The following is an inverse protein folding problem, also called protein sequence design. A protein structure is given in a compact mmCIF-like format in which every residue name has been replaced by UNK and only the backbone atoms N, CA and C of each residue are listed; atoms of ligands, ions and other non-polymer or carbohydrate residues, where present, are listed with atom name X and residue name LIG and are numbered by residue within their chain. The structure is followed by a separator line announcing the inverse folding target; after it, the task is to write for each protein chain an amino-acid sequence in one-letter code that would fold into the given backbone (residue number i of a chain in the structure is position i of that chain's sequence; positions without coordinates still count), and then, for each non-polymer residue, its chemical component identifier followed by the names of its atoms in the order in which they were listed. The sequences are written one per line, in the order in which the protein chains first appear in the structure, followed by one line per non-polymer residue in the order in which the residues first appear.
data_IF_321701231077
#
_entry.id   IF_321701231077
#
_cell.length_a   1.000
_cell.length_b   1.000
_cell.length_c   1.000
_cell.angle_alpha   90.00
_cell.angle_beta   90.00
_cell.angle_gamma   90.00
#
_symmetry.space_group_name_H-M   'P 1'
#
loop_
_entity.id
_entity.type
_entity.pdbx_description
1 polymer ?
#
# COMPACT_ATOMS: atom_id res chain seq x y z
N UNK A 1 -27.22 -32.15 -0.26
CA UNK A 1 -27.34 -30.95 -0.28
C UNK A 1 -27.34 -30.31 0.88
N UNK A 2 -26.44 -29.63 1.70
CA UNK A 2 -26.58 -28.74 3.08
C UNK A 2 -27.07 -28.00 3.13
N UNK A 3 -28.12 -27.45 3.67
CA UNK A 3 -28.84 -26.43 4.14
C UNK A 3 -28.21 -25.79 5.00
N UNK A 4 -28.07 -24.12 4.40
CA UNK A 4 -27.49 -22.95 4.82
C UNK A 4 -28.46 -22.50 5.75
N UNK A 5 -28.65 -22.49 7.14
CA UNK A 5 -29.45 -21.53 7.95
C UNK A 5 -29.06 -20.11 8.27
N UNK A 6 -29.53 -19.05 7.72
CA UNK A 6 -28.76 -17.89 8.07
C UNK A 6 -29.71 -17.31 9.18
N UNK A 7 -29.06 -16.91 10.54
CA UNK A 7 -29.29 -16.58 11.84
C UNK A 7 -30.09 -15.25 11.70
N UNK A 8 -30.97 -14.80 12.33
CA UNK A 8 -30.99 -13.25 12.05
C UNK A 8 -30.07 -12.27 12.57
N UNK A 9 -29.10 -11.81 12.28
CA UNK A 9 -28.06 -10.65 12.52
C UNK A 9 -27.27 -11.41 11.86
N UNK A 10 -27.26 -11.49 10.56
CA UNK A 10 -25.96 -11.93 9.46
C UNK A 10 -25.39 -10.41 8.94
N UNK A 11 -23.69 -10.52 8.97
CA UNK A 11 -23.32 -9.22 8.61
C UNK A 11 -22.56 -9.49 7.43
N UNK A 12 -22.48 -9.36 6.39
CA UNK A 12 -21.92 -9.80 5.48
C UNK A 12 -20.63 -9.72 5.56
N UNK A 13 -20.32 -8.73 6.44
CA UNK A 13 -18.58 -8.72 6.46
C UNK A 13 -18.06 -9.55 7.12
N UNK A 14 -18.92 -9.96 8.44
CA UNK A 14 -18.37 -10.85 9.54
C UNK A 14 -19.46 -11.57 9.40
N UNK A 15 -19.50 -12.65 8.12
CA UNK A 15 -20.87 -13.91 8.86
C UNK A 15 -20.28 -15.04 9.59
N UNK A 16 -21.47 -14.87 10.26
CA UNK A 16 -21.37 -16.48 11.10
C UNK A 16 -22.01 -17.97 10.91
N UNK A 17 -21.77 -18.81 9.96
CA UNK A 17 -22.56 -19.58 9.20
C UNK A 17 -22.28 -20.97 9.85
N UNK A 18 -23.55 -21.44 10.18
CA UNK A 18 -24.00 -23.20 10.89
C UNK A 18 -24.17 -24.16 9.06
N UNK A 19 -23.66 -25.25 9.46
CA UNK A 19 -23.33 -26.36 8.34
C UNK A 19 -23.71 -27.47 9.22
N UNK A 20 -24.23 -28.81 8.49
CA UNK A 20 -24.11 -29.55 9.19
C UNK A 20 -22.67 -30.39 9.40
N UNK A 21 -22.09 -31.29 9.99
CA UNK A 21 -20.74 -31.72 10.18
C UNK A 21 -20.54 -32.33 9.18
N UNK A 22 -19.28 -32.04 8.67
CA UNK A 22 -18.69 -32.59 7.74
C UNK A 22 -17.81 -32.85 7.88
N UNK A 23 -17.09 -33.75 8.19
CA UNK A 23 -15.21 -33.53 8.44
C UNK A 23 -14.38 -33.78 7.10
N UNK A 24 -14.70 -33.46 6.19
CA UNK A 24 -13.96 -33.08 4.75
C UNK A 24 -13.32 -31.61 4.71
N UNK A 25 -14.90 -30.87 5.94
CA UNK A 25 -14.51 -29.34 5.97
C UNK A 25 -13.14 -29.18 6.73
N UNK A 26 -13.04 -29.48 7.38
CA UNK A 26 -11.53 -29.55 8.49
C UNK A 26 -10.23 -29.88 7.52
N UNK A 27 -10.06 -28.33 7.91
CA UNK A 27 -8.65 -28.11 6.90
C UNK A 27 -8.82 -27.01 5.80
N UNK A 28 -9.91 -26.84 5.56
CA UNK A 28 -10.21 -25.77 4.60
C UNK A 28 -10.43 -24.22 5.22
N UNK A 29 -9.16 -23.46 5.15
CA UNK A 29 -9.08 -21.83 5.61
C UNK A 29 -9.54 -20.93 4.73
N UNK A 30 -10.40 -21.33 3.45
CA UNK A 30 -11.56 -20.22 3.10
C UNK A 30 -12.50 -20.66 2.09
N UNK A 31 -13.29 -19.59 2.49
CA UNK A 31 -14.97 -19.86 1.56
C UNK A 31 -15.24 -19.24 0.19
N UNK A 32 -15.93 -19.47 -0.60
CA UNK A 32 -17.11 -18.68 -1.08
C UNK A 32 -18.76 -18.70 -0.68
N UNK A 33 -19.09 -17.97 -0.51
CA UNK A 33 -21.00 -17.61 -0.10
C UNK A 33 -21.40 -17.30 -1.94
N UNK A 34 -22.00 -17.93 -2.16
CA UNK A 34 -22.56 -17.08 -3.64
C UNK A 34 -23.60 -16.43 -3.38
N UNK A 35 -24.91 -16.42 -2.17
CA UNK A 35 -25.77 -15.39 -1.76
C UNK A 35 -25.16 -14.13 -1.78
N UNK A 36 -23.93 -14.10 -1.11
CA UNK A 36 -23.18 -12.57 -1.08
C UNK A 36 -22.34 -11.86 -2.20
N UNK A 37 -22.02 -12.98 -2.85
CA UNK A 37 -21.19 -13.30 -3.98
C UNK A 37 -19.49 -12.59 -3.35
N UNK A 38 -19.66 -12.81 -2.47
CA UNK A 38 -18.14 -12.80 -1.91
C UNK A 38 -17.32 -13.80 -1.25
N UNK A 39 -16.12 -13.78 -1.04
CA UNK A 39 -15.17 -14.46 -0.80
C UNK A 39 -14.90 -13.96 0.82
N UNK A 40 -14.40 -15.30 1.51
CA UNK A 40 -14.26 -15.64 3.23
C UNK A 40 -13.18 -16.32 3.13
N UNK A 41 -12.68 -15.41 4.54
CA UNK A 41 -11.18 -16.61 5.18
C UNK A 41 -11.93 -16.60 6.29
N UNK A 42 -11.76 -18.55 6.69
CA UNK A 42 -11.82 -18.83 7.70
C UNK A 42 -11.02 -18.06 9.55
N UNK A 43 -11.68 -17.75 10.10
CA UNK A 43 -11.53 -17.07 11.61
C UNK A 43 -11.57 -18.21 12.64
N UNK A 44 -12.44 -19.04 12.53
CA UNK A 44 -13.04 -20.40 13.87
C UNK A 44 -13.37 -20.90 13.27
N UNK A 45 -13.32 -21.73 13.87
CA UNK A 45 -14.93 -23.41 13.27
C UNK A 45 -15.09 -24.07 14.81
N UNK A 46 -16.08 -23.91 15.63
CA UNK A 46 -16.47 -24.69 16.26
C UNK A 46 -17.55 -25.70 16.42
N UNK A 47 -17.54 -27.00 16.63
CA UNK A 47 -18.56 -27.87 16.65
C UNK A 47 -20.04 -27.40 17.66
N UNK A 48 -20.91 -27.43 17.36
CA UNK A 48 -21.77 -27.01 18.26
C UNK A 48 -22.86 -28.20 17.90
N UNK A 49 -23.68 -28.85 19.45
CA UNK A 49 -23.90 -29.80 19.22
C UNK A 49 -23.79 -30.97 18.51
N UNK A 50 -22.44 -32.01 18.51
CA UNK A 50 -21.72 -32.47 18.14
C UNK A 50 -22.01 -32.74 16.46
N UNK A 51 -23.07 -32.61 16.08
CA UNK A 51 -23.78 -32.97 14.54
C UNK A 51 -23.74 -31.74 13.78
N UNK A 52 -23.21 -30.25 14.08
CA UNK A 52 -22.89 -29.02 13.57
C UNK A 52 -21.73 -28.45 13.26
N UNK A 53 -21.36 -27.49 12.22
CA UNK A 53 -19.97 -26.94 12.91
C UNK A 53 -20.21 -25.41 12.56
N UNK A 54 -20.56 -24.34 13.19
CA UNK A 54 -20.06 -23.09 13.26
C UNK A 54 -18.97 -22.66 12.40
N UNK A 55 -19.00 -21.89 11.36
CA UNK A 55 -18.37 -21.33 10.95
C UNK A 55 -18.02 -19.69 11.32
N UNK A 56 -16.95 -19.15 11.63
CA UNK A 56 -16.55 -17.69 11.78
C UNK A 56 -15.60 -17.23 10.92
N UNK A 57 -16.55 -16.51 9.92
CA UNK A 57 -15.86 -15.96 8.85
C UNK A 57 -15.60 -14.34 8.56
N UNK A 58 -14.61 -13.91 7.80
CA UNK A 58 -14.06 -12.69 7.48
C UNK A 58 -13.81 -11.99 6.20
N UNK A 59 -14.43 -11.08 5.49
CA UNK A 59 -14.43 -11.15 4.32
C UNK A 59 -12.96 -10.74 3.75
N UNK A 60 -12.97 -11.07 2.50
CA UNK A 60 -11.45 -11.04 1.88
C UNK A 60 -12.04 -10.12 0.70
N UNK A 61 -12.27 -8.55 0.82
CA UNK A 61 -12.22 -7.38 0.14
C UNK A 61 -11.49 -7.32 -1.31
N UNK A 62 -9.97 -7.90 -0.93
CA UNK A 62 -9.33 -7.42 -2.51
C UNK A 62 -9.58 -8.90 -3.49
N UNK A 63 -9.68 -9.92 -3.02
CA UNK A 63 -10.37 -11.03 -3.89
C UNK A 63 -12.01 -10.93 -4.66
N UNK A 64 -12.90 -10.52 -3.45
CA UNK A 64 -14.36 -9.81 -3.58
C UNK A 64 -14.42 -8.85 -4.30
N UNK A 65 -13.75 -7.76 -4.20
CA UNK A 65 -13.57 -6.82 -5.38
C UNK A 65 -12.99 -6.53 -6.64
N UNK A 66 -11.88 -7.30 -6.21
CA UNK A 66 -10.89 -7.50 -7.78
C UNK A 66 -11.52 -7.14 -8.97
N UNK A 67 -12.22 -7.47 -9.59
CA UNK A 67 -12.48 -6.80 -10.65
C UNK A 67 -12.72 -5.33 -10.83
N UNK A 68 -13.58 -4.71 -9.46
CA UNK A 68 -13.40 -3.81 -9.66
C UNK A 68 -12.70 -3.00 -9.31
N UNK A 69 -11.70 -3.52 -8.56
CA UNK A 69 -10.56 -3.04 -8.41
C UNK A 69 -9.47 -2.62 -9.47
N UNK A 70 -9.37 -3.65 -9.92
CA UNK A 70 -8.48 -4.16 -11.30
C UNK A 70 -9.20 -2.90 -12.45
N UNK A 71 -10.87 -2.29 -12.74
CA UNK A 71 -10.80 -1.61 -13.31
C UNK A 71 -11.05 -0.35 -12.78
N UNK A 72 -10.36 -0.05 -11.91
CA UNK A 72 -10.64 1.16 -11.27
C UNK A 72 -9.60 2.08 -11.52
N UNK A 73 -10.06 3.83 -12.15
CA UNK A 73 -8.80 4.81 -12.62
C UNK A 73 -8.58 5.84 -11.28
N UNK A 74 -7.20 5.54 -11.32
CA UNK A 74 -7.13 6.59 -9.93
C UNK A 74 -6.00 7.44 -10.54
N UNK A 75 -6.26 8.86 -10.13
CA UNK A 75 -4.64 9.75 -10.49
C UNK A 75 -3.77 9.20 -8.91
N UNK A 76 -2.70 8.82 -9.47
CA UNK A 76 -1.49 8.57 -8.62
C UNK A 76 -0.75 10.04 -8.33
N UNK A 77 -0.98 10.72 -6.91
CA UNK A 77 -0.51 12.02 -6.96
C UNK A 77 1.14 11.83 -6.93
N UNK A 78 1.95 10.70 -6.27
CA UNK A 78 3.19 10.86 -6.25
C UNK A 78 3.50 9.41 -6.78
N UNK A 79 4.87 8.98 -7.70
CA UNK A 79 5.28 8.09 -7.94
C UNK A 79 6.91 8.12 -8.03
N UNK A 80 7.69 6.74 -7.25
CA UNK A 80 9.25 7.32 -7.37
C UNK A 80 9.64 6.92 -8.58
N UNK A 81 9.17 6.29 -9.56
CA UNK A 81 9.31 5.27 -11.05
C UNK A 81 9.08 6.43 -12.28
N UNK A 82 7.54 7.23 -11.64
CA UNK A 82 7.11 7.71 -13.08
C UNK A 82 6.33 8.95 -12.69
N UNK A 83 7.33 10.37 -12.70
CA UNK A 83 7.05 11.42 -12.01
C UNK A 83 6.16 11.96 -13.06
N UNK A 84 5.08 13.14 -12.77
CA UNK A 84 4.38 13.71 -13.69
C UNK A 84 4.52 14.80 -13.33
N UNK A 85 5.29 16.10 -13.56
CA UNK A 85 5.52 17.07 -13.45
C UNK A 85 4.15 18.31 -13.13
N UNK A 86 2.91 17.60 -13.83
CA UNK A 86 1.51 18.52 -14.21
C UNK A 86 1.18 18.43 -12.77
N UNK A 87 1.50 17.42 -12.12
CA UNK A 87 0.52 17.19 -10.51
C UNK A 87 1.57 17.93 -9.48
N UNK A 88 0.70 18.68 -9.00
CA UNK A 88 1.87 19.22 -7.87
C UNK A 88 2.37 18.26 -6.35
N UNK A 89 3.43 18.17 -6.25
CA UNK A 89 3.62 17.58 -5.26
C UNK A 89 4.46 18.14 -3.69
N UNK A 90 4.04 18.49 -3.03
CA UNK A 90 4.57 19.70 -2.18
C UNK A 90 5.44 19.42 -1.35
N UNK A 91 5.41 17.71 -1.16
CA UNK A 91 6.42 16.90 -0.54
C UNK A 91 7.68 16.29 -0.77
N UNK A 92 7.72 16.90 -2.27
CA UNK A 92 9.01 17.08 -2.85
C UNK A 92 10.30 17.80 -2.43
N UNK A 93 11.35 17.75 -1.66
CA UNK A 93 12.30 18.34 -1.24
C UNK A 93 13.20 18.10 -2.55
N UNK A 94 12.73 19.31 -3.43
CA UNK A 94 13.86 19.61 -4.42
C UNK A 94 15.51 19.91 -3.66
N UNK A 95 16.10 18.81 -3.95
CA UNK A 95 17.71 19.30 -3.28
C UNK A 95 18.05 19.93 -4.03
N UNK A 96 18.17 21.33 -3.65
CA UNK A 96 18.91 22.69 -4.03
C UNK A 96 20.27 22.38 -4.25
N UNK A 97 20.45 21.63 -5.68
CA UNK A 97 22.14 21.89 -5.87
C UNK A 97 22.47 23.50 -6.24
N UNK A 98 22.92 23.91 -5.32
CA UNK A 98 24.26 24.96 -5.49
C UNK A 98 24.23 25.54 -6.59
N UNK A 99 24.18 26.59 -7.61
CA UNK A 99 24.30 26.75 -8.73
C UNK A 99 26.09 27.37 -8.30
N UNK A 100 26.74 26.81 -8.89
CA UNK A 100 28.10 27.12 -8.89
C UNK A 100 28.48 27.56 -9.94
N UNK A 101 29.44 28.79 -10.34
CA UNK A 101 29.80 29.42 -11.00
C UNK A 101 31.16 29.52 -10.91
N UNK A 102 31.91 28.52 -11.30
CA UNK A 102 33.44 28.24 -11.59
C UNK A 102 34.03 29.75 -12.64
N UNK A 103 34.69 30.66 -11.66
CA UNK A 103 35.31 31.38 -13.10
C UNK A 103 36.82 31.56 -12.79
N UNK A 104 37.64 31.26 -14.06
CA UNK A 104 39.17 31.06 -13.91
C UNK A 104 39.50 32.45 -13.55
N UNK A 105 40.34 32.76 -12.68
CA UNK A 105 41.08 33.90 -12.16
C UNK A 105 41.72 34.65 -13.55
N UNK A 106 41.93 35.74 -14.03
CA UNK A 106 42.32 36.36 -15.22
C UNK A 106 43.93 36.30 -14.75
N UNK A 107 44.10 36.43 -13.32
CA UNK A 107 45.94 36.26 -13.12
C UNK A 107 46.35 35.11 -11.88
N UNK A 108 46.75 33.90 -11.80
CA UNK A 108 47.35 33.06 -11.08
C UNK A 108 47.68 33.93 -10.01
N UNK A 109 48.41 33.31 -9.11
CA UNK A 109 49.13 33.35 -7.53
C UNK A 109 50.75 32.81 -8.30
N UNK A 110 51.28 34.20 -8.98
CA UNK A 110 52.72 33.81 -9.51
C UNK A 110 53.51 34.29 -8.26
N UNK A 111 54.36 33.46 -7.82
CA UNK A 111 55.36 33.84 -6.94
C UNK A 111 56.48 35.09 -7.41
N UNK A 112 57.12 34.96 -8.72
CA UNK A 112 57.73 35.59 -9.87
C UNK A 112 57.99 37.04 -9.78
N UNK A 113 56.55 37.56 -9.17
CA UNK A 113 56.43 39.15 -9.72
C UNK A 113 55.92 40.02 -8.36
N UNK A 114 56.22 39.53 -7.13
CA UNK A 114 56.39 40.24 -5.90
C UNK A 114 56.00 38.94 -4.95
N UNK A 115 57.29 38.99 -3.88
CA UNK A 115 57.17 38.30 -2.82
C UNK A 115 56.49 38.87 -1.19
N UNK A 116 54.93 38.93 -1.96
CA UNK A 116 54.01 39.37 -1.12
C UNK A 116 53.02 37.58 -0.51
N UNK A 117 51.85 38.19 0.27
CA UNK A 117 51.08 37.48 0.82
C UNK A 117 49.49 37.98 -0.02
N UNK A 118 48.72 37.06 -0.14
CA UNK A 118 47.66 37.03 -0.86
C UNK A 118 46.26 36.63 0.15
N UNK A 119 45.32 37.64 0.15
CA UNK A 119 44.20 37.96 0.96
C UNK A 119 43.47 37.28 0.28
N UNK A 120 42.37 35.79 0.64
CA UNK A 120 41.25 35.84 0.11
C UNK A 120 39.87 36.15 0.84
N UNK A 121 39.19 36.89 0.57
CA UNK A 121 37.87 37.50 0.94
C UNK A 121 36.34 36.49 0.55
N UNK A 122 35.79 36.01 1.29
CA UNK A 122 34.30 35.50 1.22
C UNK A 122 33.69 36.96 0.88
N UNK A 123 33.25 37.31 0.09
CA UNK A 123 32.06 38.77 -0.08
C UNK A 123 30.66 37.42 -0.03
N UNK A 124 29.93 37.84 0.38
CA UNK A 124 28.37 37.48 0.39
C UNK A 124 27.84 38.18 -0.16
N UNK A 125 26.83 37.99 -1.11
CA UNK A 125 25.39 39.16 -1.43
C UNK A 125 24.39 38.62 -0.58
#
# INVERSE_FOLDING_TARGET
MSTIEATDELSIETPTVLIDRDDSIIGFDYAYIQEFNRYYFLTGLNIVNGNQFRLELTVDPLMSFRSQILSSQCIAKRSTSNINPEIEDNQVVFKAAPKRINRKMSIGFSPSSSGGCYILTLGGK
#
